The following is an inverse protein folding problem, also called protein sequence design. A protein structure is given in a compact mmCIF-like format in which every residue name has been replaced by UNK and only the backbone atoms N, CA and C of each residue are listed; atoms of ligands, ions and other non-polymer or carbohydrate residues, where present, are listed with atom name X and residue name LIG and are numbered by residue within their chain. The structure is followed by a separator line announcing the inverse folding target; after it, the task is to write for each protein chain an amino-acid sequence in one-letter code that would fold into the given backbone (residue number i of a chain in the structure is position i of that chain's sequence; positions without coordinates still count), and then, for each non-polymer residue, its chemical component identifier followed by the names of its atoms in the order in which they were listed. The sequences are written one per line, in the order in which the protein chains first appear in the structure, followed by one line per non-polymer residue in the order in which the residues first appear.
data_IF_446782982883
#
_entry.id   IF_446782982883
#
_cell.length_a   1.000
_cell.length_b   1.000
_cell.length_c   1.000
_cell.angle_alpha   90.00
_cell.angle_beta   90.00
_cell.angle_gamma   90.00
#
_symmetry.space_group_name_H-M   'P 1'
#
loop_
_entity.id
_entity.type
_entity.pdbx_description
1 polymer ?
#
# COMPACT_ATOMS: atom_id res chain seq x y z
N UNK A 1 4.98 -8.80 6.33
CA UNK A 1 4.70 -9.00 4.67
C UNK A 1 4.63 -10.64 4.97
N UNK A 2 4.41 -11.36 3.85
CA UNK A 2 4.87 -12.74 3.73
C UNK A 2 6.29 -12.45 3.42
N UNK A 3 7.49 -13.49 3.73
CA UNK A 3 8.19 -14.03 3.48
C UNK A 3 8.36 -14.78 2.24
N UNK A 4 8.09 -15.25 1.66
CA UNK A 4 7.98 -15.52 0.01
C UNK A 4 7.91 -14.32 -0.80
N UNK A 5 7.20 -13.45 -0.66
CA UNK A 5 7.40 -12.52 -1.39
C UNK A 5 8.87 -11.66 -1.53
N UNK A 6 9.71 -12.42 -1.21
CA UNK A 6 10.97 -11.95 -1.11
C UNK A 6 11.41 -10.10 -0.68
N UNK A 7 12.32 -9.73 -1.25
CA UNK A 7 12.55 -8.55 0.02
C UNK A 7 11.70 -6.84 -1.23
N UNK A 8 11.60 -6.03 -0.45
CA UNK A 8 10.66 -5.24 -1.16
C UNK A 8 11.71 -4.32 -2.50
N UNK A 9 11.10 -4.21 -3.57
CA UNK A 9 11.46 -3.48 -4.67
C UNK A 9 10.73 -1.87 -4.66
N UNK A 10 12.12 -0.82 -4.90
CA UNK A 10 11.57 0.25 -4.98
C UNK A 10 10.52 0.92 -5.90
N UNK A 11 9.77 1.64 -5.54
CA UNK A 11 8.56 2.10 -6.39
C UNK A 11 8.73 2.65 -7.30
N UNK A 12 8.02 3.05 -8.89
CA UNK A 12 8.49 4.01 -9.66
C UNK A 12 9.14 5.33 -9.36
N UNK A 13 8.52 5.78 -8.24
CA UNK A 13 8.57 7.23 -7.88
C UNK A 13 10.14 7.30 -7.21
N UNK A 14 10.33 6.27 -5.99
CA UNK A 14 11.43 6.54 -5.37
C UNK A 14 12.47 6.32 -6.55
N UNK A 15 12.47 4.92 -7.79
CA UNK A 15 13.57 5.17 -8.44
C UNK A 15 13.42 6.86 -9.36
N UNK A 16 12.81 7.39 -9.33
CA UNK A 16 12.88 8.53 -10.00
C UNK A 16 13.16 9.88 -9.43
N UNK A 17 12.90 9.80 -7.70
CA UNK A 17 13.03 11.03 -6.92
C UNK A 17 13.57 9.99 -5.64
N UNK A 18 14.80 10.03 -4.78
CA UNK A 18 15.13 9.53 -3.81
C UNK A 18 14.01 10.00 -2.76
N UNK A 19 13.81 11.18 -2.50
CA UNK A 19 13.30 11.77 -1.58
C UNK A 19 12.21 11.36 -1.43
N UNK A 20 11.59 10.53 -2.00
CA UNK A 20 9.92 9.64 -2.34
C UNK A 20 9.84 9.05 -1.57
N UNK A 21 10.74 7.80 -0.94
CA UNK A 21 11.11 6.72 -1.23
C UNK A 21 9.65 5.73 -1.05
N UNK A 22 9.57 4.85 -1.13
CA UNK A 22 8.59 3.36 -1.32
C UNK A 22 8.75 2.78 -1.97
N UNK A 23 8.33 1.95 -1.66
CA UNK A 23 8.87 0.22 -1.75
C UNK A 23 7.47 -0.81 -2.18
N UNK A 24 7.82 -1.49 -2.58
CA UNK A 24 6.36 -2.63 -3.36
C UNK A 24 6.98 -3.93 -3.12
N UNK A 25 5.83 -4.70 -2.80
CA UNK A 25 6.24 -6.39 -3.03
C UNK A 25 4.83 -6.98 -3.34
N UNK A 26 5.12 -7.88 -4.54
CA UNK A 26 4.38 -8.76 -5.16
C UNK A 26 3.99 -10.61 -5.09
N UNK A 27 3.47 -11.07 -4.97
CA UNK A 27 3.06 -12.16 -4.85
C UNK A 27 3.43 -12.97 -5.91
N UNK A 28 4.79 -13.95 -6.01
CA UNK A 28 5.54 -14.42 -7.06
C UNK A 28 4.41 -15.63 -7.81
N UNK A 29 3.51 -16.39 -6.70
CA UNK A 29 2.77 -17.41 -7.52
C UNK A 29 1.18 -16.17 -7.49
N UNK A 30 1.16 -15.19 -7.20
CA UNK A 30 -0.51 -14.60 -7.81
C UNK A 30 -0.04 -13.01 -7.88
N UNK A 31 0.23 -12.46 -8.93
CA UNK A 31 0.43 -10.94 -9.74
C UNK A 31 -0.65 -10.45 -8.98
N UNK A 32 -1.44 -10.62 -8.88
CA UNK A 32 -3.01 -9.92 -8.23
C UNK A 32 -2.88 -9.65 -7.04
N UNK A 33 -1.90 -9.74 -5.77
CA UNK A 33 -1.66 -10.09 -4.62
C UNK A 33 -0.21 -8.78 -4.47
N UNK A 34 0.02 -7.87 -3.47
CA UNK A 34 0.85 -7.38 -3.48
C UNK A 34 0.73 -5.97 -2.43
N UNK A 35 1.48 -5.13 -2.12
CA UNK A 35 1.73 -4.53 -1.68
C UNK A 35 2.25 -3.15 -1.40
N UNK A 36 2.16 -2.05 -1.30
CA UNK A 36 3.03 -0.90 -1.62
C UNK A 36 2.65 0.02 -0.26
N UNK A 37 4.34 0.60 0.55
CA UNK A 37 4.60 1.40 1.50
C UNK A 37 4.79 2.22 1.05
N UNK A 38 4.53 3.44 0.75
CA UNK A 38 4.90 4.82 0.68
C UNK A 38 5.11 5.96 1.96
N UNK A 39 6.18 6.67 1.47
CA UNK A 39 6.47 7.50 2.54
C UNK A 39 5.34 8.76 2.60
N UNK A 40 5.01 9.24 3.92
CA UNK A 40 3.87 10.27 3.64
C UNK A 40 4.81 11.71 3.17
N UNK A 41 4.20 12.65 2.30
CA UNK A 41 4.70 13.67 2.09
C UNK A 41 3.77 14.64 2.96
N UNK A 42 4.27 15.55 4.16
CA UNK A 42 3.39 16.23 5.05
C UNK A 42 2.93 17.08 4.22
N UNK A 43 3.27 18.29 3.00
CA UNK A 43 3.09 19.34 2.49
C UNK A 43 1.50 18.79 1.47
N UNK A 44 1.45 17.35 1.43
CA UNK A 44 0.61 17.03 0.48
C UNK A 44 -0.81 17.63 0.52
N UNK A 45 -1.26 17.93 -0.74
CA UNK A 45 -2.86 18.40 -0.63
C UNK A 45 -3.78 17.49 0.02
N UNK A 46 -3.61 16.23 -0.30
CA UNK A 46 -4.09 14.87 0.21
C UNK A 46 -4.03 14.31 1.63
N UNK A 47 -4.53 14.64 2.70
CA UNK A 47 -4.81 14.58 4.39
C UNK A 47 -4.46 12.90 4.01
N UNK A 48 -4.55 11.93 3.34
CA UNK A 48 -4.03 10.69 3.59
C UNK A 48 -3.02 9.72 3.22
N UNK A 49 -2.53 11.03 2.10
CA UNK A 49 -1.05 10.70 2.08
C UNK A 49 0.59 11.79 2.91
N UNK A 50 -0.21 12.54 3.78
CA UNK A 50 0.60 13.18 4.69
C UNK A 50 1.10 12.18 5.60
N UNK A 51 0.82 10.94 5.89
CA UNK A 51 1.25 10.39 6.77
C UNK A 51 1.90 9.11 5.97
N UNK A 52 2.84 8.44 6.30
CA UNK A 52 3.52 7.10 5.71
C UNK A 52 1.96 5.87 5.75
N UNK A 53 1.99 5.17 4.48
CA UNK A 53 0.98 4.56 4.37
C UNK A 53 0.73 3.44 3.57
N UNK A 54 0.01 2.59 3.19
CA UNK A 54 0.14 1.41 2.51
C UNK A 54 -1.04 0.94 1.94
N UNK A 55 -0.58 0.66 0.53
CA UNK A 55 -1.86 0.46 -0.28
C UNK A 55 -1.86 -1.13 -0.47
N UNK A 56 -2.88 -1.78 -0.35
CA UNK A 56 -2.85 -3.23 -0.84
C UNK A 56 -4.01 -3.85 -1.71
N UNK A 57 -3.65 -4.65 -2.14
CA UNK A 57 -4.35 -5.01 -3.32
C UNK A 57 -3.93 -6.69 -3.11
N UNK A 58 -5.70 -7.29 -3.01
CA UNK A 58 -5.50 -8.87 -2.63
C UNK A 58 -6.49 -9.07 -3.74
N UNK A 59 -6.08 -10.22 -4.84
CA UNK A 59 -6.73 -10.73 -5.93
C UNK A 59 -7.22 -9.41 -7.02
N UNK A 60 -6.69 -8.48 -6.88
CA UNK A 60 -6.68 -7.71 -8.26
C UNK A 60 -8.12 -6.72 -7.40
N UNK A 61 -8.21 -6.71 -5.73
CA UNK A 61 -9.53 -5.85 -4.71
C UNK A 61 -8.26 -4.67 -4.02
N UNK A 62 -8.41 -3.51 -4.38
CA UNK A 62 -7.74 -2.54 -3.03
C UNK A 62 -8.96 -2.95 -1.81
N UNK A 63 -8.11 -3.20 -1.23
CA UNK A 63 -8.84 -2.87 0.40
C UNK A 63 -8.42 -1.56 1.15
N UNK A 64 -9.83 -1.43 1.85
CA UNK A 64 -9.69 -0.58 3.01
C UNK A 64 -9.03 -0.42 4.30
N UNK A 65 -9.21 0.47 5.12
CA UNK A 65 -8.61 -0.02 6.61
C UNK A 65 -9.09 -1.20 7.28
N UNK A 66 -10.55 -2.24 6.84
CA UNK A 66 -11.02 -2.76 7.40
C UNK A 66 -10.68 -4.62 6.68
N UNK A 67 -10.00 -4.48 5.70
CA UNK A 67 -9.77 -5.29 4.89
C UNK A 67 -10.85 -5.34 3.84
N UNK A 68 -11.51 -4.97 3.77
CA UNK A 68 -12.48 -5.08 2.63
C UNK A 68 -12.22 -4.17 1.41
N UNK A 69 -12.69 -4.89 0.46
CA UNK A 69 -12.76 -4.39 -1.30
C UNK A 69 -13.31 -2.98 -1.14
N UNK A 70 -12.97 -2.26 -1.94
CA UNK A 70 -13.31 -0.71 -1.96
C UNK A 70 -13.67 -0.82 -3.36
N UNK A 71 -15.00 -0.43 -3.14
CA UNK A 71 -16.45 -0.34 -4.76
C UNK A 71 -15.91 1.13 -5.13
N UNK A 72 -14.92 1.24 -5.75
CA UNK A 72 -15.10 2.98 -6.83
C UNK A 72 -14.38 2.50 -8.07
N UNK A 73 -14.66 3.19 -9.06
CA UNK A 73 -14.04 3.16 -10.23
C UNK A 73 -12.73 3.57 -10.62
N UNK A 74 -12.07 4.17 -9.18
CA UNK A 74 -10.22 4.40 -9.37
C UNK A 74 -9.77 3.88 -7.83
N UNK A 75 -10.20 2.45 -7.45
CA UNK A 75 -10.17 2.40 -5.58
C UNK A 75 -8.64 2.94 -5.28
N UNK A 76 -7.67 2.58 -5.75
CA UNK A 76 -6.54 3.12 -5.28
C UNK A 76 -6.33 4.71 -5.36
N UNK A 77 -7.23 5.58 -5.53
CA UNK A 77 -7.58 6.69 -5.79
C UNK A 77 -8.24 7.49 -4.94
N UNK A 78 -9.11 7.00 -4.22
CA UNK A 78 -9.66 7.00 -3.00
C UNK A 78 -8.59 7.15 -1.27
N UNK A 79 -9.29 7.96 -0.92
CA UNK A 79 -8.51 8.38 0.51
C UNK A 79 -8.90 6.57 1.21
N UNK A 80 -9.18 6.19 1.18
CA UNK A 80 -9.80 4.48 2.31
C UNK A 80 -8.38 3.67 1.50
N UNK A 81 -8.05 3.87 0.48
CA UNK A 81 -7.29 3.05 0.14
C UNK A 81 -5.26 3.00 0.52
N UNK A 82 -5.22 3.76 1.43
CA UNK A 82 -4.04 4.42 2.06
C UNK A 82 -4.01 4.66 3.17
N UNK A 83 -3.96 3.46 3.63
CA UNK A 83 -4.00 2.95 5.00
C UNK A 83 -2.53 3.48 5.82
N UNK A 84 -3.14 4.16 7.15
CA UNK A 84 -1.49 4.33 8.09
C UNK A 84 -0.98 3.63 8.39
N UNK A 85 0.20 3.76 7.58
CA UNK A 85 1.35 2.53 8.36
C UNK A 85 1.73 1.57 9.46
N UNK A 86 1.33 2.42 10.77
CA UNK A 86 0.86 2.31 12.12
C UNK A 86 0.13 1.84 12.43
N UNK A 87 -1.53 2.03 11.79
CA UNK A 87 -2.32 0.92 11.81
C UNK A 87 -1.99 -0.60 11.22
N UNK A 88 -1.56 -0.63 9.89
CA UNK A 88 -1.59 -1.62 9.39
C UNK A 88 -0.14 -2.16 9.85
N UNK A 89 0.40 -1.91 10.59
CA UNK A 89 1.98 -2.82 11.16
C UNK A 89 0.88 -3.64 12.61
N UNK A 90 -0.13 -3.12 12.81
CA UNK A 90 -0.99 -4.34 14.12
C UNK A 90 -1.85 -5.00 13.34
N UNK A 91 -2.12 -4.97 11.93
CA UNK A 91 -2.61 -6.03 11.40
C UNK A 91 -2.64 -7.90 11.61
N UNK A 92 -3.43 -8.53 11.78
CA UNK A 92 -2.85 -10.18 11.80
C UNK A 92 -2.24 -10.86 11.16
N UNK A 93 -2.87 -9.67 9.71
CA UNK A 93 -2.56 -10.95 8.02
C UNK A 93 -2.10 -9.24 7.27
N UNK A 94 -1.32 -9.02 6.40
CA UNK A 94 -1.27 -8.57 5.74
C UNK A 94 -1.80 -7.90 4.67
N UNK A 95 -3.56 -8.74 4.16
CA UNK A 95 -4.21 -8.49 4.14
C UNK A 95 -5.75 -8.51 4.80
N UNK A 96 -5.70 -8.48 5.97
CA UNK A 96 -6.99 -8.41 6.93
C UNK A 96 -6.19 -7.72 8.03
N UNK A 97 -7.36 -6.85 9.04
CA UNK A 97 -6.74 -6.68 10.39
C UNK A 97 -6.44 -7.68 11.73
#
# INVERSE_FOLDING_TARGET
MPKEWGPGQANKKALKDPSKPGWRWRDPNNPNNGIRIDKGDPNSPWPSQRVDHVVINSNGKILDRYGNPINAPKPTKTPEAHIPLDQWLKWSNWSHP
#
